data_IF_676534834813
#
_entry.id   IF_676534834813
#
_cell.length_a   1.000
_cell.length_b   1.000
_cell.length_c   1.000
_cell.angle_alpha   90.00
_cell.angle_beta   90.00
_cell.angle_gamma   90.00
#
_symmetry.space_group_name_H-M   'P 1'
#
loop_
_entity.id
_entity.type
_entity.pdbx_description
1 polymer ?
#
# COMPACT_ATOMS: atom_id res chain seq x y z
N UNK A 1 -32.08 -0.56 -2.30
CA UNK A 1 -32.95 0.32 -2.77
C UNK A 1 -32.63 1.88 -2.08
N UNK A 2 -33.20 2.81 -2.45
CA UNK A 2 -33.22 4.30 -2.02
C UNK A 2 -33.12 4.36 -0.79
N UNK A 3 -33.68 3.15 -0.13
CA UNK A 3 -34.25 3.58 1.36
C UNK A 3 -33.60 2.92 2.64
N UNK A 4 -33.33 3.19 3.53
CA UNK A 4 -32.27 2.48 4.24
C UNK A 4 -33.23 1.26 5.21
N UNK A 5 -32.99 0.47 5.10
CA UNK A 5 -33.34 -1.03 5.78
C UNK A 5 -34.82 -1.37 4.68
N UNK A 6 -34.29 -0.62 3.22
CA UNK A 6 -35.38 -1.37 1.68
C UNK A 6 -34.75 -2.94 1.23
N UNK A 7 -35.74 -4.26 1.26
CA UNK A 7 -35.07 -5.25 1.05
C UNK A 7 -35.90 -4.75 -0.49
N UNK A 8 -35.66 -5.16 -2.18
CA UNK A 8 -36.39 -5.52 -3.42
C UNK A 8 -37.58 -6.08 -3.18
N UNK A 9 -38.68 -5.68 -3.15
CA UNK A 9 -39.75 -6.79 -3.16
C UNK A 9 -39.81 -8.38 -4.34
N UNK A 10 -39.70 -9.34 -3.85
CA UNK A 10 -40.31 -10.32 -4.83
C UNK A 10 -40.74 -10.33 -6.39
N UNK A 11 -41.90 -9.25 -6.07
CA UNK A 11 -42.46 -8.89 -7.93
C UNK A 11 -41.56 -8.17 -8.47
N UNK A 12 -40.97 -7.18 -8.13
CA UNK A 12 -40.09 -6.87 -8.65
C UNK A 12 -38.81 -7.07 -9.70
N UNK A 13 -38.41 -8.61 -9.04
CA UNK A 13 -37.86 -9.86 -9.37
C UNK A 13 -37.86 -10.64 -10.12
N UNK A 14 -38.73 -10.63 -9.84
CA UNK A 14 -39.89 -11.74 -10.93
C UNK A 14 -40.11 -10.99 -12.18
N UNK A 15 -40.48 -9.91 -12.23
CA UNK A 15 -41.29 -9.04 -13.30
C UNK A 15 -39.68 -8.54 -14.45
N UNK A 16 -38.33 -8.40 -13.44
CA UNK A 16 -37.13 -8.48 -14.38
C UNK A 16 -36.78 -10.30 -14.50
N UNK A 17 -37.00 -10.78 -13.95
CA UNK A 17 -36.46 -12.33 -14.52
C UNK A 17 -37.18 -12.73 -15.80
N UNK A 18 -38.73 -12.50 -15.52
CA UNK A 18 -39.82 -12.66 -16.31
C UNK A 18 -39.79 -11.97 -17.67
N UNK A 19 -38.90 -10.67 -18.16
CA UNK A 19 -39.12 -10.08 -18.87
C UNK A 19 -38.16 -10.37 -20.53
N UNK A 20 -39.11 -10.42 -20.94
CA UNK A 20 -38.36 -11.13 -22.55
C UNK A 20 -37.54 -10.54 -22.80
N UNK A 21 -37.30 -9.01 -23.20
CA UNK A 21 -35.72 -8.24 -23.23
C UNK A 21 -34.39 -8.92 -22.40
N UNK A 22 -34.65 -9.18 -20.83
CA UNK A 22 -33.87 -9.85 -20.11
C UNK A 22 -33.16 -11.37 -20.77
N UNK A 23 -34.30 -12.14 -21.19
CA UNK A 23 -34.48 -13.51 -21.03
C UNK A 23 -33.53 -13.20 -22.97
N UNK A 24 -33.94 -12.59 -23.65
CA UNK A 24 -33.21 -12.76 -24.84
C UNK A 24 -31.90 -12.02 -24.73
N UNK A 25 -31.03 -11.20 -24.01
CA UNK A 25 -30.29 -10.63 -23.35
C UNK A 25 -29.47 -12.18 -22.61
N UNK A 26 -29.71 -12.37 -21.90
CA UNK A 26 -29.39 -13.52 -21.08
C UNK A 26 -29.07 -14.94 -22.33
N UNK A 27 -30.12 -15.03 -23.29
CA UNK A 27 -29.73 -16.22 -23.76
C UNK A 27 -28.80 -16.24 -24.71
N UNK A 28 -28.33 -14.69 -25.08
CA UNK A 28 -27.03 -13.82 -25.61
C UNK A 28 -25.94 -14.13 -25.20
N UNK A 29 -25.75 -13.63 -24.09
CA UNK A 29 -24.59 -13.94 -23.26
C UNK A 29 -23.73 -15.17 -23.29
N UNK A 30 -22.95 -14.95 -23.63
CA UNK A 30 -22.15 -16.29 -24.18
C UNK A 30 -20.96 -16.36 -22.51
N UNK A 31 -20.63 -17.39 -21.91
CA UNK A 31 -19.22 -17.47 -21.47
C UNK A 31 -17.90 -16.99 -21.79
N UNK A 32 -17.46 -16.12 -22.09
CA UNK A 32 -15.73 -16.07 -22.33
C UNK A 32 -15.43 -17.15 -22.41
N UNK A 33 -15.06 -18.04 -23.67
CA UNK A 33 -14.51 -18.99 -23.64
C UNK A 33 -12.80 -18.69 -23.43
N UNK A 34 -11.70 -19.23 -23.39
CA UNK A 34 -10.32 -19.16 -23.58
C UNK A 34 -10.41 -19.41 -24.84
N UNK A 35 -9.76 -17.92 -25.71
CA UNK A 35 -9.39 -18.75 -27.03
C UNK A 35 -8.74 -20.15 -27.60
N UNK A 36 -9.42 -21.12 -28.29
CA UNK A 36 -9.12 -22.27 -28.37
C UNK A 36 -7.53 -22.41 -29.16
N UNK A 37 -6.78 -21.27 -29.28
CA UNK A 37 -5.48 -21.00 -29.38
C UNK A 37 -4.64 -20.55 -28.89
N UNK A 38 -5.16 -20.28 -27.48
CA UNK A 38 -4.28 -19.62 -26.36
C UNK A 38 -4.02 -21.39 -25.78
N UNK A 39 -2.54 -21.93 -25.77
CA UNK A 39 -2.38 -22.63 -24.54
C UNK A 39 -3.11 -21.75 -23.00
N UNK A 40 -3.73 -22.66 -22.22
CA UNK A 40 -4.52 -22.84 -21.21
C UNK A 40 -3.28 -22.11 -20.60
N UNK A 41 -3.21 -20.62 -20.12
CA UNK A 41 -1.70 -20.18 -19.47
C UNK A 41 -1.72 -20.38 -18.06
N UNK A 42 -1.11 -21.25 -17.44
CA UNK A 42 -1.21 -22.16 -16.14
C UNK A 42 -0.53 -21.14 -15.58
N UNK A 43 -0.98 -20.64 -14.14
CA UNK A 43 0.01 -20.10 -13.19
C UNK A 43 0.74 -20.73 -12.81
N UNK A 44 2.47 -20.22 -12.63
CA UNK A 44 3.39 -21.19 -12.39
C UNK A 44 3.39 -21.05 -10.83
N UNK A 45 3.80 -22.45 -10.62
CA UNK A 45 3.82 -22.61 -9.75
C UNK A 45 5.66 -22.40 -9.39
N UNK A 46 6.17 -22.14 -8.23
CA UNK A 46 7.30 -21.97 -7.59
C UNK A 46 7.86 -23.54 -7.04
N UNK A 47 8.92 -23.99 -7.24
CA UNK A 47 9.78 -24.78 -6.80
C UNK A 47 10.81 -24.31 -5.76
N UNK A 48 9.64 -24.18 -4.46
CA UNK A 48 10.90 -23.81 -3.81
C UNK A 48 9.82 -24.00 -1.91
N UNK A 49 10.62 -24.39 -1.15
CA UNK A 49 9.87 -24.62 0.62
C UNK A 49 9.74 -23.00 0.78
N UNK A 50 9.22 -22.74 1.88
CA UNK A 50 9.87 -21.85 3.12
C UNK A 50 10.98 -22.32 3.38
N UNK A 51 11.56 -20.56 4.09
CA UNK A 51 13.07 -20.93 4.51
C UNK A 51 12.95 -21.44 5.91
N UNK A 52 13.89 -21.89 6.66
CA UNK A 52 14.09 -22.19 7.90
C UNK A 52 14.09 -21.08 9.36
N UNK A 53 14.13 -19.78 8.22
CA UNK A 53 14.53 -18.11 8.55
C UNK A 53 13.18 -17.65 9.22
N UNK A 54 13.43 -16.65 9.99
CA UNK A 54 12.19 -15.61 10.54
C UNK A 54 13.15 -14.34 11.18
N UNK A 55 12.43 -13.72 10.67
CA UNK A 55 12.71 -11.93 11.38
C UNK A 55 12.34 -12.31 12.71
N UNK A 56 13.41 -11.52 13.86
CA UNK A 56 12.93 -11.30 15.03
C UNK A 56 12.13 -10.25 15.07
N UNK A 57 11.92 -9.34 14.47
CA UNK A 57 11.08 -8.11 13.66
C UNK A 57 10.15 -7.82 12.97
N UNK A 58 9.10 -7.61 13.01
CA UNK A 58 8.02 -7.03 11.79
C UNK A 58 7.70 -5.92 11.87
N UNK A 59 7.93 -4.93 11.24
CA UNK A 59 7.24 -3.40 11.19
C UNK A 59 6.23 -3.58 10.10
N UNK A 60 4.61 -3.68 10.69
CA UNK A 60 3.67 -3.33 9.66
C UNK A 60 3.50 -1.85 9.37
N UNK A 61 3.14 -1.37 8.20
CA UNK A 61 2.02 -0.38 8.32
C UNK A 61 1.18 -0.36 7.94
N UNK A 62 0.67 0.89 8.06
CA UNK A 62 -1.44 0.68 7.60
C UNK A 62 -1.65 2.03 7.49
N UNK A 63 -2.36 2.68 6.79
CA UNK A 63 -3.05 4.30 7.18
C UNK A 63 -4.47 4.00 6.65
N UNK A 64 -5.19 4.61 7.14
CA UNK A 64 -6.87 5.08 7.14
C UNK A 64 -7.12 6.67 7.06
N UNK A 65 -8.03 6.67 6.96
CA UNK A 65 -8.69 8.20 6.61
C UNK A 65 -10.32 7.97 7.15
N UNK A 66 -10.87 8.88 7.60
CA UNK A 66 -12.09 8.93 7.80
C UNK A 66 -12.45 10.55 7.52
N UNK A 67 -13.67 10.34 6.86
CA UNK A 67 -14.23 11.39 5.95
C UNK A 67 -15.35 12.24 6.55
N UNK A 68 -15.38 13.23 7.13
CA UNK A 68 -16.61 13.60 7.82
C UNK A 68 -17.21 14.98 7.65
N UNK A 69 -18.67 15.35 7.67
CA UNK A 69 -18.78 16.15 7.13
C UNK A 69 -18.81 17.39 8.39
N UNK A 70 -18.68 18.96 7.65
CA UNK A 70 -18.32 19.79 8.54
C UNK A 70 -19.53 20.96 8.31
N UNK A 71 -20.24 21.36 9.55
CA UNK A 71 -21.30 21.99 9.46
C UNK A 71 -20.68 23.44 9.79
N UNK A 72 -20.98 24.30 8.15
CA UNK A 72 -20.15 25.56 8.72
C UNK A 72 -21.02 26.50 7.44
N UNK A 73 -22.32 26.10 7.24
CA UNK A 73 -23.32 26.63 6.36
C UNK A 73 -23.05 25.83 4.73
N UNK A 74 -22.10 25.55 4.34
CA UNK A 74 -22.10 24.96 3.09
C UNK A 74 -22.45 23.98 2.88
N UNK A 75 -23.49 22.97 1.75
CA UNK A 75 -23.77 21.94 1.52
C UNK A 75 -22.44 21.30 1.34
N UNK A 76 -22.37 19.90 1.59
CA UNK A 76 -21.02 18.87 1.32
C UNK A 76 -19.60 19.69 1.75
N UNK A 77 -20.28 20.74 2.56
CA UNK A 77 -18.39 20.88 3.47
C UNK A 77 -17.78 19.37 3.55
N UNK A 78 -16.61 19.78 4.10
CA UNK A 78 -15.95 17.93 4.52
C UNK A 78 -14.49 18.08 4.50
N UNK A 79 -14.43 17.55 5.90
CA UNK A 79 -12.96 17.20 6.25
C UNK A 79 -12.45 15.84 6.38
N UNK A 80 -11.05 15.29 5.88
CA UNK A 80 -10.95 14.00 6.67
C UNK A 80 -9.83 14.20 7.66
N UNK A 81 -9.92 12.53 8.90
CA UNK A 81 -8.84 12.58 9.42
C UNK A 81 -7.84 11.70 8.60
N UNK A 82 -6.80 11.56 8.88
CA UNK A 82 -5.44 10.72 8.01
C UNK A 82 -4.75 10.73 9.14
N UNK A 83 -4.30 9.23 9.44
CA UNK A 83 -3.70 8.55 10.23
C UNK A 83 -2.65 7.55 9.58
N UNK A 84 -1.85 7.34 9.90
CA UNK A 84 -0.74 6.01 9.62
C UNK A 84 -0.12 5.66 10.38
N UNK A 85 -0.59 4.65 11.16
CA UNK A 85 0.02 4.16 12.16
C UNK A 85 1.22 2.62 11.34
N UNK A 86 2.04 2.54 12.17
CA UNK A 86 2.98 1.28 12.23
C UNK A 86 3.03 0.63 13.27
N UNK A 87 3.00 -0.45 13.37
CA UNK A 87 3.34 -1.28 14.33
C UNK A 87 4.58 -2.38 14.33
N UNK A 88 5.28 -2.82 15.25
CA UNK A 88 6.47 -3.55 15.60
C UNK A 88 5.93 -4.67 16.23
N UNK A 89 6.23 -5.93 15.77
CA UNK A 89 5.46 -7.35 16.33
C UNK A 89 7.15 -7.88 16.47
N UNK A 90 7.47 -8.12 17.96
CA UNK A 90 8.49 -9.16 17.90
C UNK A 90 8.24 -10.78 18.16
N UNK A 91 8.40 -11.10 16.71
CA UNK A 91 7.85 -12.16 16.17
C UNK A 91 9.05 -13.42 16.51
N UNK A 92 10.41 -13.47 17.61
CA UNK A 92 10.51 -13.90 18.50
C UNK A 92 10.14 -14.15 19.95
N UNK A 93 9.83 -13.25 20.32
CA UNK A 93 9.44 -13.37 21.87
C UNK A 93 7.28 -13.87 21.51
N UNK A 94 6.88 -13.53 20.44
CA UNK A 94 5.79 -14.31 19.92
C UNK A 94 5.75 -15.91 19.63
N UNK A 95 7.01 -16.52 18.99
CA UNK A 95 7.39 -17.63 19.48
C UNK A 95 7.35 -18.57 20.61
N UNK A 96 8.26 -17.79 21.07
CA UNK A 96 8.15 -18.06 22.71
C UNK A 96 7.20 -18.41 23.74
N UNK A 97 6.09 -17.01 23.31
CA UNK A 97 4.76 -17.29 23.79
C UNK A 97 4.25 -18.66 23.53
N UNK A 98 4.35 -19.17 21.89
CA UNK A 98 3.57 -19.78 21.68
C UNK A 98 3.91 -21.32 21.85
N UNK A 99 5.08 -21.66 22.63
CA UNK A 99 5.54 -22.85 23.07
C UNK A 99 4.79 -23.09 24.46
N UNK A 100 4.05 -22.23 25.19
CA UNK A 100 4.07 -22.01 26.43
C UNK A 100 2.33 -21.70 26.47
N UNK A 101 1.60 -22.22 25.87
CA UNK A 101 -0.04 -21.88 25.72
C UNK A 101 -0.79 -22.96 26.61
N UNK A 102 -1.95 -22.08 27.15
CA UNK A 102 -2.35 -20.76 27.27
C UNK A 102 -1.28 -19.56 27.37
N UNK A 103 -1.20 -18.37 26.13
CA UNK A 103 -0.41 -16.88 26.95
C UNK A 103 -1.53 -16.23 27.37
N UNK A 104 -0.56 -16.04 28.66
CA UNK A 104 -1.69 -14.11 29.23
C UNK A 104 -1.41 -13.37 28.07
N UNK A 105 -2.79 -12.79 28.21
CA UNK A 105 -3.04 -11.38 27.20
C UNK A 105 -2.11 -10.02 27.54
N UNK A 106 -1.78 -10.13 28.92
CA UNK A 106 -1.14 -9.03 28.97
C UNK A 106 0.66 -9.53 28.62
N UNK A 107 1.00 -10.09 28.47
CA UNK A 107 2.08 -10.91 27.95
C UNK A 107 1.84 -11.31 26.27
N UNK A 108 0.90 -11.45 25.44
CA UNK A 108 0.86 -11.06 24.27
C UNK A 108 0.80 -9.78 23.89
N UNK A 109 0.08 -8.81 24.53
CA UNK A 109 0.29 -7.86 24.22
C UNK A 109 1.78 -6.62 24.22
N UNK A 110 2.82 -7.56 24.84
CA UNK A 110 3.90 -6.83 25.02
C UNK A 110 4.72 -6.99 24.00
N UNK A 111 4.30 -8.07 23.03
CA UNK A 111 5.14 -8.52 21.55
C UNK A 111 4.69 -7.19 20.58
N UNK A 112 3.37 -5.98 21.02
CA UNK A 112 3.58 -5.36 19.83
C UNK A 112 3.41 -4.10 20.29
N UNK A 113 4.51 -3.39 20.18
CA UNK A 113 4.43 -1.86 20.18
C UNK A 113 3.52 -0.71 19.02
N UNK A 114 2.55 -0.17 18.90
CA UNK A 114 2.44 0.52 17.76
C UNK A 114 2.58 2.22 18.18
N UNK A 115 2.94 2.67 17.35
CA UNK A 115 2.46 3.98 16.93
C UNK A 115 2.19 4.97 15.72
N UNK A 116 1.41 5.85 15.46
CA UNK A 116 0.73 6.66 14.38
C UNK A 116 0.88 8.45 14.54
N UNK A 117 0.92 8.32 13.43
CA UNK A 117 0.83 9.75 12.65
C UNK A 117 -0.48 10.10 12.11
N UNK A 118 -0.86 11.35 12.35
CA UNK A 118 -2.36 12.10 12.16
C UNK A 118 -2.41 13.58 11.59
N UNK A 119 -3.02 13.84 10.56
CA UNK A 119 -3.31 15.09 10.31
C UNK A 119 -5.12 15.07 10.02
N UNK A 120 -5.24 16.87 9.92
CA UNK A 120 -6.50 16.94 9.19
C UNK A 120 -6.07 17.03 8.06
N UNK A 121 -6.95 16.98 6.61
CA UNK A 121 -6.95 17.34 5.62
C UNK A 121 -8.53 18.18 5.17
N UNK A 122 -8.87 19.34 4.62
CA UNK A 122 -9.68 19.91 4.15
C UNK A 122 -9.91 19.38 2.97
N UNK A 123 -11.14 19.26 2.76
CA UNK A 123 -12.18 19.30 1.46
C UNK A 123 -12.95 19.99 0.71
N UNK A 124 -14.11 19.51 0.24
CA UNK A 124 -15.13 20.58 -0.69
C UNK A 124 -15.42 21.25 0.63
N UNK A 125 -15.40 22.71 -0.21
CA UNK A 125 -16.27 23.90 0.73
C UNK A 125 -15.55 23.98 1.94
N UNK A 126 -14.48 23.87 2.03
CA UNK A 126 -13.85 23.99 3.61
C UNK A 126 -12.74 24.83 2.88
N UNK A 127 -12.33 26.24 3.55
CA UNK A 127 -11.07 27.10 3.30
C UNK A 127 -10.60 27.30 4.80
N UNK A 128 -9.25 27.01 4.48
CA UNK A 128 -8.18 27.52 5.78
C UNK A 128 -7.76 28.83 6.21
N UNK A 129 -7.60 29.17 6.86
CA UNK A 129 -7.36 30.66 7.44
C UNK A 129 -7.64 31.46 6.23
N UNK A 130 -7.08 31.96 5.52
CA UNK A 130 -7.21 33.32 4.36
C UNK A 130 -6.82 32.56 2.99
N UNK A 131 -6.92 31.21 2.72
CA UNK A 131 -6.45 30.45 1.32
C UNK A 131 -7.72 31.12 0.42
N UNK A 132 -7.56 31.29 -1.05
CA UNK A 132 -8.99 31.66 -1.63
C UNK A 132 -9.83 30.53 -1.92
N UNK A 133 -8.94 29.68 -1.84
CA UNK A 133 -10.24 28.44 -2.25
C UNK A 133 -10.06 27.06 -1.67
N UNK A 134 -10.82 26.11 -1.54
CA UNK A 134 -11.12 24.82 -0.86
C UNK A 134 -9.49 24.06 -1.49
N UNK A 135 -9.42 24.32 -3.02
CA UNK A 135 -7.92 23.44 -3.56
C UNK A 135 -6.97 24.30 -3.31
N UNK A 136 -6.77 25.57 -2.86
CA UNK A 136 -5.75 26.22 -2.18
C UNK A 136 -5.40 25.73 -0.99
N UNK A 137 -6.47 25.67 -0.13
CA UNK A 137 -6.35 25.19 1.20
C UNK A 137 -6.11 23.51 1.24
N UNK A 138 -6.39 22.79 0.88
CA UNK A 138 -6.18 21.51 1.18
C UNK A 138 -4.68 21.60 0.25
N UNK A 139 -3.72 22.19 -0.76
CA UNK A 139 -2.35 22.27 -1.31
C UNK A 139 -1.31 22.81 0.03
N UNK A 140 -1.97 23.54 0.81
CA UNK A 140 -0.98 23.98 2.22
C UNK A 140 -0.97 23.11 3.04
N UNK A 141 -2.28 22.87 3.28
CA UNK A 141 -2.61 21.96 4.92
C UNK A 141 -2.01 20.33 4.34
N UNK A 142 -1.79 20.17 3.13
CA UNK A 142 -1.27 18.57 2.89
C UNK A 142 0.18 19.02 2.63
N UNK A 143 0.98 19.99 2.38
CA UNK A 143 2.29 20.45 2.64
C UNK A 143 2.75 20.15 3.55
N UNK A 144 1.89 21.34 4.75
CA UNK A 144 2.67 21.20 6.15
C UNK A 144 2.24 19.91 6.59
N UNK A 145 1.41 19.19 6.40
CA UNK A 145 1.20 17.88 7.18
C UNK A 145 2.63 17.27 7.00
N UNK A 146 2.97 17.29 6.11
CA UNK A 146 4.38 16.55 5.96
C UNK A 146 5.91 17.01 6.12
N UNK A 147 5.88 18.83 6.19
CA UNK A 147 6.83 19.58 6.59
C UNK A 147 7.62 18.98 7.17
N UNK A 148 7.04 19.13 8.95
CA UNK A 148 8.02 19.11 10.16
C UNK A 148 7.75 17.76 10.90
N UNK A 149 6.99 16.68 10.11
CA UNK A 149 7.17 15.31 10.42
C UNK A 149 8.14 14.66 10.19
N UNK A 150 8.54 14.68 11.45
CA UNK A 150 10.09 12.87 11.60
C UNK A 150 9.36 12.07 12.47
N UNK A 151 9.51 11.54 12.05
CA UNK A 151 8.75 10.21 12.86
C UNK A 151 10.28 9.40 13.28
N UNK A 152 11.42 9.75 13.01
CA UNK A 152 12.12 9.41 14.02
C UNK A 152 13.44 10.34 14.12
N UNK A 153 13.48 10.72 15.85
CA UNK A 153 14.10 11.87 16.15
C UNK A 153 16.16 12.43 15.39
N UNK A 154 16.98 11.42 15.20
CA UNK A 154 17.70 11.43 14.16
C UNK A 154 17.72 11.25 12.60
N UNK A 155 16.00 11.32 11.87
CA UNK A 155 16.07 10.78 10.31
C UNK A 155 15.89 12.31 9.89
N UNK A 156 15.04 11.90 8.76
CA UNK A 156 14.69 13.13 7.78
C UNK A 156 12.92 13.58 8.19
N UNK A 157 12.92 14.72 7.73
CA UNK A 157 11.13 14.54 7.60
C UNK A 157 10.62 13.48 6.55
N UNK A 158 9.08 13.83 6.51
CA UNK A 158 8.42 13.03 5.42
C UNK A 158 8.54 13.66 4.12
N UNK A 159 8.73 15.40 4.61
CA UNK A 159 8.70 16.54 2.92
C UNK A 159 10.58 16.04 2.66
N UNK A 160 11.28 15.61 3.64
CA UNK A 160 12.74 15.73 2.79
C UNK A 160 12.64 14.32 2.19
N UNK A 161 12.18 12.61 2.64
CA UNK A 161 12.25 11.95 1.97
C UNK A 161 11.52 12.11 0.83
N UNK A 162 9.81 12.69 1.05
CA UNK A 162 9.06 12.91 -0.67
C UNK A 162 9.82 13.69 -1.80
N UNK A 163 10.81 14.76 -1.43
CA UNK A 163 11.60 15.48 -2.07
C UNK A 163 12.85 14.93 -2.79
N UNK A 164 13.17 13.75 -1.99
CA UNK A 164 13.97 12.63 -2.12
C UNK A 164 13.48 11.94 -3.80
N UNK A 165 12.64 11.63 -3.54
CA UNK A 165 11.43 11.10 -4.50
C UNK A 165 11.40 11.71 -5.62
N UNK A 166 10.90 12.70 -5.44
CA UNK A 166 10.34 13.95 -6.08
C UNK A 166 11.60 14.38 -7.70
N UNK A 167 13.24 14.06 -7.05
CA UNK A 167 14.43 13.90 -7.81
C UNK A 167 13.66 13.14 -9.10
N UNK A 168 13.32 11.79 -9.17
CA UNK A 168 13.06 10.80 -9.52
C UNK A 168 11.82 10.70 -10.64
N UNK A 169 11.39 12.15 -10.70
CA UNK A 169 9.58 12.18 -11.45
C UNK A 169 10.43 12.48 -12.75
N UNK A 170 9.85 12.16 -13.01
CA UNK A 170 10.01 12.43 -14.76
C UNK A 170 9.96 13.73 -15.51
N UNK A 171 10.58 14.38 -15.89
CA UNK A 171 10.67 15.82 -16.80
C UNK A 171 9.87 15.78 -18.11
N UNK A 172 9.26 14.79 -18.72
CA UNK A 172 8.53 14.85 -19.94
C UNK A 172 7.53 15.34 -20.57
N UNK A 173 6.85 15.85 -19.55
CA UNK A 173 5.46 16.54 -19.26
C UNK A 173 6.04 17.52 -18.46
N UNK A 174 5.24 18.93 -19.16
CA UNK A 174 4.74 19.77 -17.88
C UNK A 174 3.89 20.23 -17.49
N UNK A 175 4.11 20.66 -16.35
CA UNK A 175 2.36 20.30 -15.19
C UNK A 175 1.70 21.58 -15.66
N UNK A 176 0.39 21.60 -15.55
CA UNK A 176 -0.39 22.81 -15.48
C UNK A 176 0.04 23.68 -14.23
N UNK A 177 -0.33 24.90 -14.04
CA UNK A 177 -0.15 25.53 -12.66
C UNK A 177 -1.32 25.12 -12.29
N UNK A 178 -1.22 25.11 -10.36
CA UNK A 178 -2.48 24.10 -10.10
C UNK A 178 -3.10 25.64 -9.69
N UNK A 179 -2.84 26.73 -9.77
CA UNK A 179 -3.99 27.96 -9.85
C UNK A 179 -4.88 28.03 -11.08
N UNK A 180 -5.94 28.16 -11.49
CA UNK A 180 -6.55 28.11 -12.26
C UNK A 180 -7.36 29.77 -13.00
N UNK A 181 -6.22 30.45 -11.96
CA UNK A 181 -6.86 31.76 -12.14
C UNK A 181 -5.56 32.88 -12.68
N UNK A 182 -4.33 31.61 -12.72
CA UNK A 182 -3.23 32.14 -13.01
C UNK A 182 -3.24 32.64 -14.25
N UNK A 183 -2.57 34.54 -14.54
CA UNK A 183 -2.99 34.70 -15.69
C UNK A 183 -2.01 34.82 -16.96
N UNK A 184 -1.00 34.31 -16.45
CA UNK A 184 -0.02 33.55 -17.22
C UNK A 184 -0.01 31.82 -17.22
N UNK A 185 -1.01 31.09 -18.50
CA UNK A 185 -0.80 30.14 -18.54
C UNK A 185 0.44 29.27 -18.41
N UNK A 186 1.46 29.33 -17.35
CA UNK A 186 3.02 29.00 -16.97
C UNK A 186 2.78 27.37 -17.19
N UNK A 187 3.69 26.81 -17.41
CA UNK A 187 3.78 25.17 -17.33
C UNK A 187 4.41 25.61 -15.48
N UNK A 188 3.78 24.85 -15.07
CA UNK A 188 4.11 24.61 -13.68
C UNK A 188 5.59 23.71 -13.83
N UNK A 189 6.85 24.36 -12.93
CA UNK A 189 7.77 23.46 -12.61
C UNK A 189 7.87 22.98 -11.45
N UNK A 190 7.61 21.93 -11.29
CA UNK A 190 7.97 21.28 -9.63
C UNK A 190 8.91 21.99 -9.00
N UNK A 191 8.94 22.42 -7.91
CA UNK A 191 9.71 23.01 -7.02
C UNK A 191 10.77 21.64 -6.58
N UNK A 192 11.98 22.03 -6.62
CA UNK A 192 12.97 20.54 -5.76
C UNK A 192 12.93 20.26 -4.62
N UNK A 193 12.37 21.40 -3.85
CA UNK A 193 12.55 20.91 -2.23
C UNK A 193 11.83 22.58 -0.96
N UNK A 194 10.76 22.48 -0.64
CA UNK A 194 9.98 23.16 0.16
C UNK A 194 8.98 24.18 -0.44
N UNK A 195 9.05 25.55 -0.01
CA UNK A 195 8.04 25.87 -1.48
C UNK A 195 8.68 27.24 -1.78
N UNK A 196 8.16 27.59 -3.00
CA UNK A 196 9.00 28.67 -3.75
C UNK A 196 7.43 29.27 -4.42
N UNK A 197 7.42 30.61 -5.02
CA UNK A 197 6.33 31.32 -5.44
C UNK A 197 6.49 31.44 -7.07
N UNK A 198 5.03 31.15 -7.72
CA UNK A 198 4.87 30.77 -8.83
C UNK A 198 5.92 32.33 -9.53
N UNK A 199 6.42 32.31 -11.05
CA UNK A 199 6.94 32.78 -11.85
C UNK A 199 5.74 34.30 -12.53
N UNK A 200 4.77 33.87 -12.45
CA UNK A 200 3.60 35.17 -12.38
C UNK A 200 3.47 36.31 -11.43
N UNK A 201 2.86 37.44 -12.19
CA UNK A 201 2.57 38.59 -11.30
C UNK A 201 1.88 38.23 -10.10
N UNK A 202 1.52 37.25 -9.88
CA UNK A 202 0.43 37.12 -8.81
C UNK A 202 1.55 36.48 -7.13
N UNK A 203 2.29 35.94 -7.48
CA UNK A 203 3.54 35.33 -7.09
C UNK A 203 3.02 34.59 -5.60
N UNK A 204 2.06 33.53 -5.76
CA UNK A 204 1.71 32.96 -5.12
C UNK A 204 2.17 31.58 -4.90
N UNK A 205 1.98 30.99 -3.57
CA UNK A 205 3.45 29.50 -3.57
C UNK A 205 3.11 28.61 -4.07
N UNK A 206 4.07 27.92 -4.51
CA UNK A 206 3.96 26.56 -5.31
C UNK A 206 4.46 25.59 -4.12
N UNK A 207 4.42 24.85 -3.65
CA UNK A 207 4.36 23.64 -2.77
C UNK A 207 4.94 22.15 -3.48
N UNK A 208 6.48 21.62 -3.09
CA UNK A 208 6.86 20.57 -3.51
C UNK A 208 6.03 19.62 -3.64
N UNK A 209 4.96 19.02 -3.07
CA UNK A 209 3.84 18.84 -2.78
C UNK A 209 3.00 18.61 -3.99
N UNK A 210 2.65 20.05 -4.66
CA UNK A 210 1.95 19.94 -6.10
C UNK A 210 2.45 19.41 -7.29
N UNK A 211 3.71 18.75 -6.93
CA UNK A 211 3.65 17.84 -8.08
C UNK A 211 2.97 16.43 -8.03
N UNK A 212 2.56 16.01 -7.21
CA UNK A 212 1.61 14.87 -6.86
C UNK A 212 0.46 15.01 -7.42
N UNK A 213 -0.28 15.96 -7.45
CA UNK A 213 -1.53 16.52 -8.18
C UNK A 213 -2.29 16.01 -7.85
N UNK A 214 -2.50 15.75 -6.33
CA UNK A 214 -3.45 14.87 -5.45
C UNK A 214 -4.63 15.99 -5.23
N UNK A 215 -4.41 17.66 -5.55
CA UNK A 215 -5.07 18.20 -5.21
C UNK A 215 -6.46 18.37 -6.63
N UNK A 216 -6.30 17.76 -7.89
CA UNK A 216 -6.78 17.46 -8.70
C UNK A 216 -8.42 16.77 -8.74
N UNK A 217 -7.98 15.72 -7.50
CA UNK A 217 -9.00 14.76 -6.93
C UNK A 217 -10.01 15.54 -6.21
N UNK A 218 -9.83 16.72 -5.86
CA UNK A 218 -10.80 17.65 -5.00
C UNK A 218 -12.24 18.02 -5.75
N UNK A 219 -13.66 17.29 -5.12
CA UNK A 219 -14.60 17.20 -5.76
C UNK A 219 -15.50 18.97 -5.55
N UNK A 220 -15.71 19.43 -6.60
CA UNK A 220 -16.41 21.17 -5.76
C UNK A 220 -17.94 20.53 -5.82
N UNK A 221 -18.48 19.45 -5.75
CA UNK A 221 -20.04 18.94 -5.59
C UNK A 221 -20.46 18.00 -4.71
N UNK A 222 -19.47 16.59 -4.71
CA UNK A 222 -19.23 15.53 -3.92
C UNK A 222 -18.30 15.27 -2.81
N UNK A 223 -18.04 14.19 -2.81
CA UNK A 223 -17.05 13.87 -1.34
C UNK A 223 -15.65 13.29 -2.49
N UNK A 224 -14.61 13.75 -1.65
CA UNK A 224 -13.31 13.88 -2.34
C UNK A 224 -12.68 12.69 -2.25
N UNK A 225 -13.27 11.43 -1.57
CA UNK A 225 -12.70 10.60 -1.33
C UNK A 225 -11.80 10.00 -1.66
N UNK A 226 -11.39 10.00 -2.89
CA UNK A 226 -10.39 9.32 -4.18
C UNK A 226 -9.20 10.32 -3.59
N UNK A 227 -9.64 11.85 -3.59
CA UNK A 227 -8.33 12.40 -3.30
C UNK A 227 -7.65 11.87 -1.99
N UNK A 228 -8.58 11.85 -0.61
CA UNK A 228 -7.91 11.28 0.46
C UNK A 228 -7.24 10.14 0.69
N UNK A 229 -7.93 9.29 -0.58
CA UNK A 229 -7.08 7.81 -0.50
C UNK A 229 -5.44 8.02 -1.12
N UNK A 230 -5.90 8.85 -1.80
CA UNK A 230 -4.59 9.39 -2.59
C UNK A 230 -3.88 9.91 -1.71
N UNK A 231 -3.77 10.78 -0.94
CA UNK A 231 -2.65 11.46 0.21
C UNK A 231 -2.59 10.52 1.49
N UNK A 232 -3.35 9.37 1.54
CA UNK A 232 -3.35 8.57 2.64
C UNK A 232 -2.18 7.11 2.04
N UNK A 233 -2.45 7.02 0.82
CA UNK A 233 -0.98 6.04 0.30
C UNK A 233 0.63 6.91 0.03
N UNK A 234 0.16 8.31 0.05
CA UNK A 234 1.50 8.52 -0.23
C UNK A 234 2.08 8.51 0.95
N UNK A 235 1.12 9.33 2.06
CA UNK A 235 1.86 9.24 3.05
C UNK A 235 2.42 7.54 3.88
N UNK A 236 1.30 6.50 3.41
CA UNK A 236 2.52 4.97 3.80
C UNK A 236 3.83 5.04 3.18
N UNK A 237 3.77 5.57 1.76
CA UNK A 237 4.62 4.53 1.54
C UNK A 237 5.94 5.73 1.83
N UNK A 238 5.94 7.07 1.65
CA UNK A 238 6.68 8.18 1.93
C UNK A 238 6.98 7.74 3.80
N UNK A 239 6.47 7.28 4.30
CA UNK A 239 7.07 6.60 5.71
C UNK A 239 7.54 5.80 5.80
N UNK A 240 7.38 4.29 5.13
CA UNK A 240 7.94 3.65 4.56
C UNK A 240 9.39 3.50 4.23
N UNK A 241 9.84 4.39 3.60
CA UNK A 241 10.94 5.00 2.60
C UNK A 241 11.80 5.62 3.63
N UNK A 242 10.84 6.26 4.52
CA UNK A 242 11.74 7.46 5.30
C UNK A 242 12.67 6.93 6.58
N UNK A 243 11.33 5.59 6.52
CA UNK A 243 12.58 4.47 7.88
C UNK A 243 13.88 3.63 7.10
N UNK A 244 13.45 3.97 6.01
CA UNK A 244 14.69 3.11 5.17
C UNK A 244 15.99 4.22 4.77
N UNK A 245 15.40 4.72 4.47
CA UNK A 245 16.92 6.39 4.55
C UNK A 245 17.12 6.52 5.82
N UNK A 246 16.45 6.20 6.84
CA UNK A 246 17.18 6.25 8.63
C UNK A 246 18.11 5.64 8.39
N UNK A 247 17.61 4.19 8.23
CA UNK A 247 18.72 3.37 8.27
C UNK A 247 19.77 3.42 7.47
N UNK A 248 19.88 3.71 6.22
CA UNK A 248 20.95 4.06 5.44
C UNK A 248 22.06 4.76 5.86
N UNK A 249 21.26 6.42 6.77
CA UNK A 249 22.11 7.27 7.36
C UNK A 249 23.15 6.99 8.06
N UNK A 250 22.84 5.77 8.72
CA UNK A 250 24.44 4.82 9.69
C UNK A 250 24.50 4.06 9.26
N UNK A 251 26.09 3.37 8.23
CA UNK A 251 26.23 2.05 8.31
C UNK A 251 25.71 0.92 9.28
N UNK A 252 25.98 0.83 10.27
CA UNK A 252 25.73 -0.15 11.49
C UNK A 252 24.10 -0.36 11.79
N UNK A 253 23.24 0.44 11.21
CA UNK A 253 21.86 0.14 11.18
C UNK A 253 21.41 -0.47 10.33
N UNK A 254 21.78 -0.75 8.98
CA UNK A 254 21.65 -1.45 8.04
C UNK A 254 21.59 -3.34 8.96
N UNK A 255 22.25 -3.83 9.81
CA UNK A 255 22.60 -5.04 11.11
C UNK A 255 21.00 -5.26 10.84
N UNK A 256 20.43 -3.80 11.32
CA UNK A 256 19.27 -4.19 11.68
C UNK A 256 17.86 -4.88 10.51
N UNK A 257 18.56 -4.65 9.37
CA UNK A 257 17.64 -5.49 8.28
C UNK A 257 17.46 -6.86 8.28
N UNK A 258 18.94 -7.53 8.86
CA UNK A 258 18.93 -8.76 8.97
C UNK A 258 17.85 -9.66 9.62
N UNK A 259 17.54 -9.05 10.63
CA UNK A 259 16.45 -9.22 11.61
C UNK A 259 15.01 -8.61 11.71
N UNK A 260 15.13 -7.70 10.26
CA UNK A 260 13.58 -6.95 10.57
C UNK A 260 12.70 -7.31 9.24
N UNK A 261 11.53 -7.84 8.93
CA UNK A 261 10.81 -7.51 7.79
C UNK A 261 9.93 -6.52 7.97
N UNK A 262 9.85 -5.98 6.74
CA UNK A 262 8.70 -4.44 6.79
C UNK A 262 7.45 -5.25 5.97
N UNK A 263 6.40 -5.21 6.40
CA UNK A 263 5.02 -5.17 5.63
C UNK A 263 4.14 -3.94 5.55
N UNK A 264 3.67 -3.64 4.61
CA UNK A 264 2.68 -2.51 3.72
C UNK A 264 1.08 -3.43 3.62
N UNK A 265 0.24 -2.79 4.21
CA UNK A 265 -1.21 -2.99 3.92
C UNK A 265 -1.64 -2.38 2.40
N UNK A 266 -1.71 -3.83 1.86
CA UNK A 266 -2.78 -3.84 0.35
C UNK A 266 -1.29 -3.64 -0.70
N UNK A 267 -1.34 -3.33 -1.91
CA UNK A 267 -0.05 -3.58 -2.65
C UNK A 267 0.92 -2.31 -3.10
N UNK A 268 2.12 -3.19 -3.38
CA UNK A 268 3.55 -1.97 -3.65
C UNK A 268 3.31 -1.47 -4.47
N UNK A 269 2.20 -0.50 -4.64
CA UNK A 269 1.65 0.14 -5.70
C UNK A 269 1.20 1.49 -5.37
N UNK A 270 1.48 2.90 -6.20
CA UNK A 270 0.85 4.18 -5.44
C UNK A 270 -0.15 4.10 -7.24
N UNK A 271 -1.14 4.66 -6.21
CA UNK A 271 -2.23 4.36 -8.01
C UNK A 271 -3.00 6.08 -8.16
N UNK A 272 -3.43 6.68 -8.98
CA UNK A 272 -4.05 7.62 -9.25
C UNK A 272 -3.01 9.21 -9.77
N UNK A 273 -3.49 10.15 -9.04
CA UNK A 273 -2.70 11.50 -9.52
C UNK A 273 -0.74 11.44 -9.36
N UNK A 274 -0.78 10.59 -7.82
CA UNK A 274 0.54 10.33 -7.70
C UNK A 274 1.17 8.99 -8.11
N UNK A 275 0.69 8.56 -9.07
CA UNK A 275 0.90 6.95 -9.39
C UNK A 275 2.59 7.04 -9.89
N UNK A 276 3.08 8.27 -10.36
CA UNK A 276 4.49 8.38 -11.27
C UNK A 276 5.68 8.13 -9.66
N UNK A 277 5.24 7.98 -8.55
CA UNK A 277 5.89 7.93 -7.59
C UNK A 277 6.28 6.54 -7.01
N UNK A 278 5.42 5.47 -7.92
CA UNK A 278 6.01 4.09 -7.63
C UNK A 278 7.67 3.89 -8.36
N UNK A 279 7.70 4.62 -9.48
CA UNK A 279 8.98 4.60 -10.25
C UNK A 279 9.78 5.39 -9.66
N UNK A 280 9.63 6.35 -8.66
CA UNK A 280 10.62 7.12 -7.98
C UNK A 280 11.00 6.13 -6.57
N UNK A 281 10.17 5.54 -6.19
CA UNK A 281 9.93 4.48 -4.91
C UNK A 281 10.81 3.14 -5.33
N UNK A 282 10.49 2.27 -6.56
CA UNK A 282 11.59 1.72 -6.87
C UNK A 282 12.74 1.90 -6.79
N UNK A 283 13.04 2.93 -8.12
CA UNK A 283 14.32 3.35 -7.74
C UNK A 283 15.22 3.77 -6.26
N UNK A 284 14.40 4.47 -4.99
CA UNK A 284 15.15 4.40 -4.02
C UNK A 284 14.90 2.97 -3.32
N UNK A 285 14.02 2.15 -3.15
CA UNK A 285 14.50 0.94 -2.85
C UNK A 285 15.54 0.10 -3.26
N UNK A 286 15.86 0.07 -4.83
CA UNK A 286 16.85 -0.61 -5.71
C UNK A 286 18.21 -0.18 -4.57
N UNK A 287 18.76 1.74 -4.89
CA UNK A 287 19.54 2.13 -4.12
C UNK A 287 20.10 1.98 -2.83
N UNK A 288 18.96 1.86 -2.15
CA UNK A 288 19.20 1.46 -0.76
C UNK A 288 19.47 -0.16 -0.65
N UNK A 289 18.74 -1.31 -1.27
CA UNK A 289 19.08 -2.55 -1.44
C UNK A 289 20.92 -2.75 -1.75
N UNK A 290 20.99 -2.49 -2.51
CA UNK A 290 22.32 -2.20 -3.57
C UNK A 290 23.52 -1.93 -2.18
N UNK A 291 23.46 -0.98 -1.10
CA UNK A 291 23.52 -1.12 -0.04
C UNK A 291 23.86 -1.51 1.09
N UNK A 292 22.70 -2.09 1.41
CA UNK A 292 22.33 -3.47 2.21
C UNK A 292 23.17 -4.34 1.49
N UNK A 293 23.13 -5.09 0.78
CA UNK A 293 23.80 -6.21 0.37
C UNK A 293 24.78 -6.00 0.34
N UNK A 294 25.67 -4.85 0.64
CA UNK A 294 26.82 -5.04 0.75
C UNK A 294 27.87 -5.03 2.18
N UNK A 295 26.49 -5.08 3.16
CA UNK A 295 26.84 -4.45 4.42
C UNK A 295 26.69 -5.93 4.65
N UNK A 296 25.38 -6.19 4.91
CA UNK A 296 24.87 -7.55 5.28
C UNK A 296 24.65 -8.72 4.23
N UNK A 297 24.68 -8.54 2.97
CA UNK A 297 25.01 -9.74 1.78
C UNK A 297 23.39 -10.29 2.03
N UNK A 298 22.35 -9.63 2.03
CA UNK A 298 21.05 -10.05 2.18
C UNK A 298 20.23 -8.86 1.38
N UNK A 299 19.19 -9.13 0.55
CA UNK A 299 18.15 -8.19 0.00
C UNK A 299 17.07 -7.52 1.48
N UNK A 300 16.18 -7.23 1.19
CA UNK A 300 15.73 -6.31 2.02
C UNK A 300 14.32 -7.02 2.11
N UNK A 301 13.39 -7.65 2.71
CA UNK A 301 12.29 -8.45 3.20
C UNK A 301 11.29 -7.30 3.60
N UNK A 302 10.64 -6.75 2.30
CA UNK A 302 9.62 -5.88 2.18
C UNK A 302 8.58 -6.64 1.64
N UNK A 303 7.19 -6.77 2.09
CA UNK A 303 6.04 -7.24 2.01
C UNK A 303 4.53 -6.24 1.51
N UNK A 304 4.40 -6.61 0.53
CA UNK A 304 2.78 -6.10 0.34
C UNK A 304 1.88 -7.23 1.08
N UNK A 305 0.54 -7.07 1.29
CA UNK A 305 -0.35 -8.13 1.85
C UNK A 305 -1.88 -7.28 1.04
N UNK A 306 -2.48 -8.19 0.21
CA UNK A 306 -3.66 -7.20 0.49
C UNK A 306 -4.86 -8.32 0.71
N UNK A 307 -5.83 -8.01 1.23
CA UNK A 307 -6.65 -8.44 2.04
C UNK A 307 -7.69 -8.26 1.00
N UNK A 308 -7.94 -7.80 -0.09
CA UNK A 308 -9.37 -7.35 -0.81
C UNK A 308 -9.06 -6.77 -2.07
N UNK A 309 -9.86 -7.43 -3.17
CA UNK A 309 -9.89 -6.33 -4.62
C UNK A 309 -9.47 -7.74 -5.73
N UNK A 310 -9.41 -7.47 -6.90
CA UNK A 310 -9.60 -8.18 -7.79
C UNK A 310 -8.51 -9.39 -7.98
N UNK A 311 -7.46 -9.45 -7.35
CA UNK A 311 -6.27 -10.38 -6.88
C UNK A 311 -6.84 -11.36 -5.90
N UNK A 312 -7.57 -10.68 -5.30
CA UNK A 312 -8.02 -12.05 -4.16
C UNK A 312 -9.23 -12.65 -4.33
N UNK A 313 -9.75 -11.96 -5.10
CA UNK A 313 -11.44 -12.22 -5.75
C UNK A 313 -10.92 -13.55 -6.63
N UNK A 314 -9.75 -13.04 -7.46
CA UNK A 314 -9.08 -14.56 -8.17
C UNK A 314 -8.47 -15.64 -7.87
N UNK A 315 -7.83 -15.26 -6.91
CA UNK A 315 -6.55 -16.18 -6.23
C UNK A 315 -8.32 -17.93 -5.51
N UNK A 316 -9.31 -17.20 -4.91
CA UNK A 316 -9.95 -17.75 -4.27
C UNK A 316 -11.04 -18.39 -4.87
N UNK A 317 -11.52 -17.91 -6.37
CA UNK A 317 -11.95 -18.99 -7.42
C UNK A 317 -10.64 -19.29 -8.35
N UNK A 318 -9.82 -19.43 -8.17
CA UNK A 318 -8.51 -20.35 -9.20
C UNK A 318 -8.45 -21.75 -7.75
N UNK A 319 -8.45 -21.27 -6.53
CA UNK A 319 -8.29 -22.76 -5.28
C UNK A 319 -9.06 -23.20 -4.66
N UNK A 320 -10.61 -22.76 -5.46
CA UNK A 320 -11.96 -23.21 -5.21
C UNK A 320 -11.90 -24.37 -4.77
N UNK A 321 -12.44 -25.12 -4.29
CA UNK A 321 -13.28 -26.64 -4.51
C UNK A 321 -14.28 -26.68 -5.22
N UNK A 322 -13.75 -27.65 -6.37
CA UNK A 322 -14.96 -27.84 -7.56
C UNK A 322 -15.39 -29.12 -7.55
N UNK A 323 -16.46 -29.41 -8.07
CA UNK A 323 -16.96 -30.31 -7.98
C UNK A 323 -16.06 -31.61 -9.39
N UNK A 324 -15.79 -30.95 -10.26
CA UNK A 324 -14.11 -31.96 -10.91
C UNK A 324 -12.89 -32.23 -10.09
N UNK A 325 -12.76 -31.88 -9.15
CA UNK A 325 -11.50 -31.75 -8.56
C UNK A 325 -11.62 -32.75 -6.89
N UNK A 326 -12.92 -33.23 -7.20
CA UNK A 326 -13.10 -34.05 -6.17
C UNK A 326 -13.44 -33.27 -4.79
N UNK A 327 -14.07 -31.99 -4.45
CA UNK A 327 -14.03 -30.95 -3.43
C UNK A 327 -12.53 -31.07 -2.39
N UNK A 328 -11.35 -31.28 -3.41
CA UNK A 328 -10.01 -30.53 -2.84
C UNK A 328 -9.61 -29.27 -3.90
N UNK A 329 -9.10 -28.62 -3.04
CA UNK A 329 -8.47 -27.30 -3.60
C UNK A 329 -7.12 -27.62 -4.73
N UNK A 330 -6.89 -26.88 -5.19
CA UNK A 330 -6.39 -26.62 -6.43
C UNK A 330 -4.63 -26.55 -5.87
N UNK A 331 -4.77 -26.08 -5.31
CA UNK A 331 -2.68 -25.97 -5.02
C UNK A 331 -3.00 -26.93 -3.26
N UNK A 332 -1.45 -27.02 -2.87
CA UNK A 332 -1.69 -27.86 -1.77
C UNK A 332 -0.84 -26.37 -0.84
N UNK A 333 -0.99 -26.67 0.62
CA UNK A 333 -0.14 -25.69 1.40
C UNK A 333 1.42 -25.37 1.24
N UNK A 334 1.54 -24.19 1.60
CA UNK A 334 3.11 -24.29 1.55
C UNK A 334 3.58 -23.86 -0.07
N UNK A 335 2.43 -23.59 -1.06
CA UNK A 335 2.63 -23.07 -2.42
C UNK A 335 3.01 -21.80 -3.09
N UNK A 336 3.83 -21.33 -3.55
CA UNK A 336 3.70 -20.36 -3.79
C UNK A 336 3.48 -20.30 -5.30
N UNK A 337 2.83 -19.40 -5.72
CA UNK A 337 2.34 -19.36 -7.44
C UNK A 337 2.41 -17.92 -7.68
N UNK A 338 3.65 -18.03 -8.96
CA UNK A 338 4.30 -16.65 -9.42
C UNK A 338 3.45 -16.15 -10.46
N UNK A 339 3.29 -15.01 -10.72
CA UNK A 339 2.39 -14.42 -11.51
C UNK A 339 3.37 -13.85 -12.40
N UNK A 340 2.87 -14.23 -14.13
CA UNK A 340 3.61 -13.12 -15.17
C UNK A 340 2.39 -12.39 -15.84
N UNK A 341 3.01 -11.18 -16.71
CA UNK A 341 2.38 -10.29 -17.16
C UNK A 341 1.18 -11.08 -17.93
N UNK A 342 1.78 -11.97 -18.58
CA UNK A 342 0.83 -12.98 -19.58
C UNK A 342 -0.54 -13.12 -18.86
N UNK A 343 -0.30 -14.24 -17.90
CA UNK A 343 -1.29 -14.17 -16.98
C UNK A 343 -2.11 -13.48 -16.60
N UNK A 344 -1.92 -12.67 -16.12
CA UNK A 344 -2.37 -11.09 -15.05
C UNK A 344 -3.27 -10.65 -16.25
N UNK A 345 -3.04 -10.15 -17.23
CA UNK A 345 -3.64 -9.70 -18.75
C UNK A 345 -4.58 -10.59 -19.25
N UNK A 346 -4.27 -11.85 -19.49
CA UNK A 346 -5.74 -12.94 -19.77
C UNK A 346 -6.44 -13.64 -18.73
N UNK A 347 -5.88 -13.17 -17.25
CA UNK A 347 -7.10 -13.83 -16.33
C UNK A 347 -7.73 -12.71 -15.38
N UNK A 348 -6.58 -12.03 -15.03
CA UNK A 348 -6.85 -11.24 -13.77
C UNK A 348 -7.52 -9.73 -13.84
N UNK A 349 -6.46 -9.07 -15.03
CA UNK A 349 -6.91 -7.43 -14.89
C UNK A 349 -6.60 -7.47 -16.42
N UNK A 350 -7.68 -7.78 -17.38
CA UNK A 350 -7.82 -7.93 -18.50
C UNK A 350 -7.28 -6.30 -19.69
N UNK A 351 -6.43 -7.07 -20.66
CA UNK A 351 -5.90 -5.50 -21.34
C UNK A 351 -4.73 -5.87 -22.22
N UNK A 352 -4.80 -4.76 -23.17
CA UNK A 352 -3.21 -5.38 -24.01
C UNK A 352 -2.13 -4.52 -23.62
N UNK A 353 -2.30 -3.73 -22.66
CA UNK A 353 -0.41 -2.76 -22.18
C UNK A 353 -0.27 -3.91 -20.88
N UNK A 354 0.84 -3.50 -20.94
CA UNK A 354 1.79 -4.37 -19.60
C UNK A 354 1.20 -3.96 -18.05
N UNK A 355 0.97 -4.83 -17.29
CA UNK A 355 0.46 -4.59 -16.35
C UNK A 355 0.70 -3.72 -15.16
N UNK A 356 0.17 -2.87 -14.76
CA UNK A 356 1.26 -1.88 -13.58
C UNK A 356 2.19 -1.28 -13.57
N UNK A 357 2.71 -1.34 -15.07
CA UNK A 357 4.10 -0.70 -15.52
C UNK A 357 4.59 0.64 -14.75
N UNK A 358 3.51 1.86 -14.82
CA UNK A 358 3.72 3.36 -13.97
C UNK A 358 2.83 3.22 -12.73
N UNK A 359 2.41 2.05 -12.07
CA UNK A 359 1.35 1.95 -10.76
C UNK A 359 2.20 1.03 -9.54
N UNK A 360 3.09 0.22 -9.86
CA UNK A 360 3.29 -0.73 -9.37
C UNK A 360 5.09 -0.75 -8.82
N UNK A 361 5.54 -1.19 -7.81
CA UNK A 361 6.69 -1.03 -7.38
C UNK A 361 7.14 -2.17 -6.54
N UNK A 362 6.45 -3.36 -7.34
CA UNK A 362 6.11 -4.85 -6.32
C UNK A 362 5.34 -5.41 -7.35
N UNK A 363 6.27 -7.08 -7.34
CA UNK A 363 5.50 -8.32 -7.98
C UNK A 363 4.77 -8.86 -7.10
N UNK A 364 3.34 -9.13 -7.86
CA UNK A 364 2.19 -9.78 -7.35
C UNK A 364 2.63 -11.46 -7.10
N UNK A 365 2.37 -12.18 -6.28
CA UNK A 365 2.57 -13.36 -6.13
C UNK A 365 1.00 -13.92 -4.93
N UNK A 366 0.61 -15.44 -5.26
CA UNK A 366 -0.19 -16.10 -4.48
C UNK A 366 0.65 -16.99 -3.71
N UNK A 367 0.27 -16.97 -2.44
CA UNK A 367 0.44 -18.19 -1.55
C UNK A 367 -0.15 -18.69 -0.67
N UNK A 368 -0.35 -20.07 -0.45
CA UNK A 368 -1.19 -21.04 -0.09
C UNK A 368 -0.27 -21.30 1.67
N UNK A 369 -0.69 -20.56 2.62
CA UNK A 369 -0.14 -20.71 3.58
C UNK A 369 -0.43 -22.37 4.31
N UNK A 370 0.85 -22.52 5.03
CA UNK A 370 0.50 -23.97 5.81
C UNK A 370 -1.10 -24.26 6.58
N UNK A 371 -1.33 -23.15 6.58
CA UNK A 371 -2.85 -23.30 7.68
C UNK A 371 -3.75 -23.71 6.31
N UNK A 372 -3.36 -23.20 4.92
CA UNK A 372 -4.47 -23.20 4.00
C UNK A 372 -5.00 -21.93 3.21
N UNK A 373 -5.15 -21.25 4.24
CA UNK A 373 -5.34 -19.77 4.01
C UNK A 373 -4.73 -18.54 2.65
N UNK A 374 -5.23 -18.22 1.74
CA UNK A 374 -4.99 -17.91 0.69
C UNK A 374 -4.50 -16.34 0.68
N UNK A 375 -2.99 -15.94 0.70
CA UNK A 375 -2.52 -14.73 0.32
C UNK A 375 -1.95 -14.61 -0.86
N UNK A 376 -2.71 -12.77 -0.99
CA UNK A 376 -1.92 -12.29 -2.22
C UNK A 376 -0.95 -11.10 -1.84
N UNK A 377 0.04 -11.65 -2.10
CA UNK A 377 1.35 -10.38 -1.58
C UNK A 377 2.17 -10.02 -2.61
N UNK A 378 3.10 -9.14 -2.54
CA UNK A 378 3.70 -8.67 -3.46
C UNK A 378 5.39 -8.13 -2.63
N UNK A 379 6.69 -8.38 -3.57
CA UNK A 379 7.73 -8.19 -3.16
C UNK A 379 8.20 -7.34 -4.23
N UNK A 380 9.47 -6.27 -3.65
CA UNK A 380 9.49 -5.11 -4.16
C UNK A 380 10.50 -5.42 -5.31
N UNK A 381 10.66 -4.58 -6.37
CA UNK A 381 11.21 -4.52 -7.51
C UNK A 381 12.65 -4.31 -6.97
N UNK A 382 13.50 -4.98 -6.40
CA UNK A 382 14.90 -4.54 -5.64
C UNK A 382 16.46 -4.88 -7.24
N UNK A 383 15.41 -5.46 -7.97
CA UNK A 383 16.72 -5.80 -9.32
C UNK A 383 16.03 -5.59 -10.67
N UNK A 384 16.63 -5.08 -11.41
CA UNK A 384 15.85 -5.19 -13.24
C UNK A 384 14.98 -6.56 -13.50
N UNK A 385 15.74 -7.73 -12.89
CA UNK A 385 14.96 -8.85 -12.99
C UNK A 385 13.63 -8.95 -12.32
N UNK A 386 13.67 -8.24 -11.36
CA UNK A 386 12.45 -8.54 -10.58
C UNK A 386 11.43 -7.52 -11.17
N UNK A 387 11.57 -6.88 -11.39
CA UNK A 387 10.39 -5.98 -12.54
C UNK A 387 10.40 -6.24 -13.32
N UNK A 388 11.09 -7.43 -14.25
CA UNK A 388 10.24 -8.33 -15.51
C UNK A 388 9.28 -8.88 -15.42
N UNK A 389 8.27 -8.23 -15.66
CA UNK A 389 6.98 -9.26 -15.33
C UNK A 389 6.73 -10.46 -16.88
N UNK A 390 7.48 -10.34 -17.28
CA UNK A 390 7.48 -11.52 -18.71
C UNK A 390 7.77 -12.84 -18.78
N UNK A 391 8.54 -12.87 -17.56
CA UNK A 391 8.68 -14.32 -17.10
C UNK A 391 8.54 -14.63 -15.67
N UNK A 392 8.14 -15.89 -15.05
CA UNK A 392 7.93 -15.93 -13.87
C UNK A 392 8.49 -17.14 -13.09
N UNK A 393 9.85 -16.93 -12.85
CA UNK A 393 10.56 -17.84 -12.00
C UNK A 393 11.39 -16.97 -10.71
N UNK A 394 11.72 -18.05 -9.90
CA UNK A 394 12.01 -17.56 -8.50
C UNK A 394 12.85 -16.32 -8.15
N UNK A 395 13.68 -16.50 -9.29
CA UNK A 395 14.92 -15.42 -9.26
C UNK A 395 14.33 -13.83 -9.22
N UNK A 396 13.15 -13.51 -10.03
CA UNK A 396 12.46 -12.35 -9.77
C UNK A 396 11.61 -12.28 -8.60
N UNK A 397 11.55 -12.70 -7.56
CA UNK A 397 11.39 -12.64 -6.71
C UNK A 397 11.75 -12.87 -5.23
N UNK A 398 12.54 -11.44 -4.70
CA UNK A 398 14.00 -11.34 -4.17
C UNK A 398 13.20 -11.95 -2.68
N UNK A 399 13.97 -13.10 -2.46
CA UNK A 399 13.90 -13.45 -0.44
C UNK A 399 12.31 -14.25 -0.75
N UNK A 400 11.85 -15.18 -1.25
CA UNK A 400 10.31 -15.35 -1.80
C UNK A 400 10.13 -16.36 -0.37
N UNK A 401 11.47 -17.63 -0.06
CA UNK A 401 11.48 -18.21 0.60
C UNK A 401 10.94 -17.97 2.19
N UNK A 402 11.68 -16.91 2.47
CA UNK A 402 11.64 -15.95 4.28
C UNK A 402 10.19 -15.19 3.74
N UNK A 403 9.97 -14.70 2.73
CA UNK A 403 8.65 -13.66 3.02
C UNK A 403 7.67 -15.22 2.74
N UNK A 404 7.59 -16.56 2.14
CA UNK A 404 6.61 -17.42 2.36
C UNK A 404 6.53 -18.50 4.21
N UNK A 405 7.84 -18.21 5.04
CA UNK A 405 8.11 -18.70 5.91
C UNK A 405 7.30 -17.44 7.30
N UNK A 406 7.64 -16.22 7.03
CA UNK A 406 6.96 -14.92 7.44
C UNK A 406 5.59 -14.84 7.49
N UNK A 407 5.19 -15.48 6.64
CA UNK A 407 3.31 -15.24 6.11
C UNK A 407 2.58 -16.53 6.29
N UNK A 408 3.69 -17.79 6.51
CA UNK A 408 3.03 -18.92 7.55
C UNK A 408 3.15 -18.52 9.30
N UNK A 409 4.04 -17.84 9.51
CA UNK A 409 4.47 -17.54 10.93
C UNK A 409 3.53 -16.43 11.52
N UNK A 410 2.87 -15.38 10.41
CA UNK A 410 2.00 -14.34 10.86
C UNK A 410 0.63 -14.71 10.58
N UNK A 411 0.22 -15.64 10.11
CA UNK A 411 -1.27 -15.71 9.54
C UNK A 411 -2.11 -15.61 11.17
N UNK A 412 -2.97 -14.56 10.33
CA UNK A 412 -4.16 -14.85 11.71
C UNK A 412 -5.34 -15.36 11.17
N UNK A 413 -6.21 -15.82 11.69
CA UNK A 413 -7.17 -16.98 12.01
C UNK A 413 -8.49 -16.30 12.01
N UNK A 414 -8.25 -15.04 12.64
CA UNK A 414 -9.59 -13.99 13.07
C UNK A 414 -10.33 -13.36 11.90
N UNK A 415 -9.56 -13.44 11.01
CA UNK A 415 -9.58 -12.58 9.53
C UNK A 415 -9.50 -13.61 8.49
N UNK A 416 -10.49 -13.44 7.55
CA UNK A 416 -9.92 -14.27 6.53
C UNK A 416 -8.51 -13.80 5.47
N UNK A 417 -7.74 -14.60 4.81
CA UNK A 417 -6.61 -13.94 4.44
C UNK A 417 -5.39 -12.50 5.06
N UNK A 418 -5.57 -12.51 6.57
CA UNK A 418 -5.07 -11.70 6.82
C UNK A 418 -4.09 -12.02 7.95
N UNK A 419 -3.21 -11.25 8.23
CA UNK A 419 -2.05 -11.42 9.16
C UNK A 419 -1.97 -10.70 10.35
N UNK A 420 -1.48 -11.02 11.62
CA UNK A 420 -1.81 -10.47 12.76
C UNK A 420 -1.52 -8.80 12.86
N UNK A 421 0.27 -8.84 12.20
CA UNK A 421 0.86 -7.27 12.44
C UNK A 421 0.08 -6.73 11.60
N UNK A 422 -0.69 -6.60 10.51
CA UNK A 422 -1.40 -5.84 9.81
C UNK A 422 -2.99 -5.57 10.07
N UNK A 423 -3.42 -6.60 11.00
CA UNK A 423 -4.81 -6.31 11.73
C UNK A 423 -4.26 -5.24 13.32
N UNK A 424 -3.27 -5.78 13.97
CA UNK A 424 -3.18 -4.32 14.99
C UNK A 424 -2.53 -3.14 14.06
N UNK A 425 -1.93 -2.97 13.17
CA UNK A 425 -1.65 -1.73 12.62
C UNK A 425 -3.17 -0.99 12.20
N UNK A 426 -3.82 -1.58 11.28
CA UNK A 426 -5.21 -1.15 10.60
C UNK A 426 -5.86 -0.69 12.36
N UNK A 427 -6.02 -1.56 13.78
CA UNK A 427 -6.78 -1.33 14.52
C UNK A 427 -5.97 0.15 15.36
N UNK A 428 -4.89 0.34 15.18
CA UNK A 428 -4.11 1.79 15.75
C UNK A 428 -4.60 3.01 14.74
N UNK A 429 -4.46 2.39 13.14
CA UNK A 429 -4.45 3.66 12.16
C UNK A 429 -5.97 3.78 12.28
N UNK A 430 -7.03 2.95 12.68
CA UNK A 430 -8.42 3.18 13.06
C UNK A 430 -8.85 4.23 13.68
N UNK A 431 -8.08 4.47 14.99
CA UNK A 431 -8.16 5.07 16.39
C UNK A 431 -7.64 6.35 16.11
N UNK A 432 -8.00 7.86 16.22
CA UNK A 432 -6.71 8.47 16.06
C UNK A 432 -6.88 9.31 17.81
N UNK A 433 -5.67 8.29 18.31
CA UNK A 433 -4.89 8.63 19.09
C UNK A 433 -3.54 9.26 19.31
N UNK A 434 -3.56 9.94 19.26
CA UNK A 434 -1.69 11.03 19.29
C UNK A 434 -0.94 9.65 20.48
N UNK A 435 0.26 9.13 19.66
CA UNK A 435 1.53 8.87 20.04
C UNK A 435 2.14 8.23 19.45
N UNK A 436 2.57 8.96 18.35
CA UNK A 436 3.24 8.31 16.89
C UNK A 436 4.88 8.77 17.62
N UNK A 437 5.94 9.13 18.25
CA UNK A 437 6.87 9.27 18.57
C UNK A 437 7.93 8.01 18.79
N UNK A 438 7.15 7.45 20.48
CA UNK A 438 7.62 6.56 20.99
C UNK A 438 8.44 5.61 20.21
N UNK A 439 7.31 4.83 19.76
CA UNK A 439 7.97 3.37 19.24
C UNK A 439 8.98 3.17 18.50
N UNK A 440 9.36 4.02 17.52
CA UNK A 440 10.26 3.71 16.89
C UNK A 440 11.70 4.40 17.72
N UNK A 441 11.56 5.30 18.20
CA UNK A 441 12.66 5.99 19.27
C UNK A 441 13.37 4.39 20.52
N UNK A 442 11.28 3.29 20.74
CA UNK A 442 12.34 2.78 21.85
C UNK A 442 12.86 1.38 20.85
N UNK A 443 12.45 1.29 19.55
CA UNK A 443 13.73 0.56 18.72
C UNK A 443 14.78 0.57 18.61
N UNK A 444 14.85 1.57 18.23
CA UNK A 444 16.57 2.20 17.82
C UNK A 444 17.00 2.27 19.24
N UNK A 445 16.74 1.92 20.31
CA UNK A 445 17.24 2.22 21.62
C UNK A 445 17.39 0.45 21.77
N UNK A 446 16.65 -0.02 21.92
CA UNK A 446 16.70 -1.44 22.31
C UNK A 446 17.42 -2.39 21.21
N UNK A 447 17.09 -2.31 20.15
CA UNK A 447 18.41 -2.87 18.80
C UNK A 447 20.04 -2.34 19.38
N UNK A 448 20.12 -0.96 19.57
CA UNK A 448 21.66 -0.34 19.57
C UNK A 448 22.09 -1.14 21.62
N UNK A 449 21.25 -1.73 22.26
CA UNK A 449 21.21 -1.93 23.04
C UNK A 449 21.56 -3.43 23.44
N UNK A 450 21.61 -4.23 22.43
CA UNK A 450 21.96 -5.66 22.47
C UNK A 450 23.51 -5.91 21.80
N UNK A 451 24.27 -4.51 21.54
CA UNK A 451 25.56 -5.09 20.62
C UNK A 451 26.37 -4.50 21.19
N UNK A 452 26.25 -3.79 22.77
CA UNK A 452 27.54 -3.35 23.07
C UNK A 452 27.89 -4.41 24.12
N UNK A 453 29.44 -4.93 24.54
CA UNK A 453 30.49 -5.92 24.55
C UNK A 453 30.22 -5.60 26.26
#
# INVERSE_FOLDING_TARGET
MPYEGEFAGYKPLTRIANSERVQEIVCRCKKRMPDNSADEVEPLMAELQPSGWLPDLVLAVDGSYHQLPVENGYPGAELAYLTVASVILDVKKQRELDRSRPVDPLDSRRTEEAGSIDCALPGCNVVVDNEPTPTASFRRVFFESIQDKRPLSDGETLLETYEALLAYKPSGRSQQCPYDDCPDAAAYIPVSSGESKCTCQQQRPWYSTDALRIHEGLSPTGKSGAMFAEAMQVWERVWAINFLRWIERKPRRFRLLKNLAIILDGPLAVFGHPAWLSQAIYHELKRINEEACKIINEDLLLIGVEKSGTFVDHYEVLDAPTRHSNGKARFKPQSAILLTNEYIRNHIAIGDKPFGEDTYFGRKFFYKTASGARIVASLPFLTEKASNLSRGDISHFPRLADAMSLLDATFSARFPNAIGPLISANAEAAIPLNLGREVLEKLARSLMSEEEP
#
